data_IF_380257342266
#
_entry.id   IF_380257342266
#
_cell.length_a   1.000
_cell.length_b   1.000
_cell.length_c   1.000
_cell.angle_alpha   90.00
_cell.angle_beta   90.00
_cell.angle_gamma   90.00
#
_symmetry.space_group_name_H-M   'P 1'
#
loop_
_entity.id
_entity.type
_entity.pdbx_description
1 polymer ?
#
# COMPACT_ATOMS: atom_id res chain seq x y z
N UNK A 1 -20.67 2.56 7.01
CA UNK A 1 -19.97 3.08 5.37
C UNK A 1 -19.59 1.85 5.35
N UNK A 2 -19.51 0.64 4.24
CA UNK A 2 -19.02 -0.77 3.64
C UNK A 2 -17.52 -0.18 3.48
N UNK A 3 -16.40 -0.10 4.08
CA UNK A 3 -15.16 0.26 3.76
C UNK A 3 -14.85 -0.33 2.28
N UNK A 4 -13.56 0.26 1.46
CA UNK A 4 -12.94 -0.55 0.67
C UNK A 4 -12.06 -1.60 1.34
N UNK A 5 -11.76 -2.74 0.23
CA UNK A 5 -11.00 -3.49 0.43
C UNK A 5 -10.11 -3.80 -0.30
N UNK A 6 -8.49 -4.23 0.29
CA UNK A 6 -7.54 -4.08 -0.41
C UNK A 6 -6.93 -5.34 -0.19
N UNK A 7 -6.21 -6.52 -0.58
CA UNK A 7 -5.73 -7.49 -0.93
C UNK A 7 -3.89 -7.50 -1.34
N UNK A 8 -3.17 -7.70 -0.20
CA UNK A 8 -1.90 -7.95 -0.24
C UNK A 8 -1.31 -8.97 0.16
N UNK A 9 -0.22 -9.15 -0.52
CA UNK A 9 1.24 -10.65 -0.62
C UNK A 9 2.08 -10.27 0.14
N UNK A 10 2.59 -10.42 0.70
CA UNK A 10 4.34 -10.48 1.65
C UNK A 10 4.85 -11.87 1.12
N UNK A 11 5.39 -12.38 0.02
CA UNK A 11 6.28 -13.44 -0.08
C UNK A 11 7.82 -13.50 -0.76
N UNK A 12 7.55 -14.85 -1.33
CA UNK A 12 9.43 -14.95 -1.96
C UNK A 12 9.15 -13.73 -2.94
N UNK A 13 8.04 -13.24 -4.00
CA UNK A 13 8.08 -12.42 -4.54
C UNK A 13 7.89 -11.03 -3.90
N UNK A 14 8.04 -10.73 -2.83
CA UNK A 14 8.06 -9.56 -2.70
C UNK A 14 6.16 -8.99 -2.14
N UNK A 15 6.67 -7.89 -1.62
CA UNK A 15 5.25 -7.20 -1.29
C UNK A 15 4.73 -6.08 -2.60
N UNK A 16 3.30 -7.33 -2.86
CA UNK A 16 2.39 -6.85 -3.76
C UNK A 16 1.04 -6.18 -3.25
N UNK A 17 0.43 -5.49 -4.25
CA UNK A 17 -0.88 -5.66 -4.06
C UNK A 17 -1.64 -5.79 -5.05
N UNK A 18 -2.71 -6.42 -5.01
CA UNK A 18 -3.46 -7.94 -5.67
C UNK A 18 -5.08 -7.18 -6.29
N UNK A 19 -5.35 -6.39 -5.03
CA UNK A 19 -6.91 -5.94 -5.55
C UNK A 19 -6.97 -4.88 -4.57
N UNK A 20 -8.54 -4.35 -5.47
CA UNK A 20 -8.81 -3.08 -4.59
C UNK A 20 -10.48 -3.26 -5.08
N UNK A 21 -11.17 -3.41 -4.37
CA UNK A 21 -12.34 -3.37 -3.46
C UNK A 21 -13.32 -2.36 -3.36
N UNK A 22 -13.59 -1.13 -4.40
CA UNK A 22 -14.35 -0.22 -4.28
C UNK A 22 -15.88 -0.62 -3.67
N UNK A 23 -16.70 -0.80 -3.04
CA UNK A 23 -17.75 -1.24 -2.65
C UNK A 23 -18.96 -0.37 -3.84
N UNK A 24 -18.48 0.79 -3.95
CA UNK A 24 -19.60 1.82 -4.58
C UNK A 24 -19.26 1.63 -6.00
N UNK A 25 -17.99 1.18 -6.73
CA UNK A 25 -17.40 0.62 -8.09
C UNK A 25 -16.78 -0.86 -7.82
N UNK A 26 -17.84 -1.29 -8.95
CA UNK A 26 -17.70 -2.84 -9.24
C UNK A 26 -16.64 -3.06 -9.59
N UNK A 27 -15.96 -2.21 -10.28
CA UNK A 27 -14.82 -2.78 -11.54
C UNK A 27 -13.57 -2.52 -10.39
N UNK A 28 -12.15 -3.73 -10.78
CA UNK A 28 -11.34 -3.93 -9.86
C UNK A 28 -10.33 -4.00 -11.14
N UNK A 29 -9.41 -2.62 -11.19
CA UNK A 29 -8.48 -2.96 -12.48
C UNK A 29 -7.52 -3.58 -11.81
N UNK A 30 -7.34 -3.60 -10.50
CA UNK A 30 -5.98 -4.62 -9.87
C UNK A 30 -6.27 -5.92 -10.23
N UNK A 31 -7.75 -6.54 -9.60
CA UNK A 31 -7.79 -7.78 -10.04
C UNK A 31 -7.62 -8.70 -11.62
N UNK A 32 -7.97 -7.62 -12.08
CA UNK A 32 -7.86 -8.07 -14.06
C UNK A 32 -6.50 -7.91 -14.53
N UNK A 33 -5.67 -7.23 -13.74
CA UNK A 33 -4.29 -6.69 -13.99
C UNK A 33 -3.22 -7.67 -13.36
N UNK A 34 -1.92 -7.43 -13.84
CA UNK A 34 -0.44 -7.81 -12.72
C UNK A 34 -0.67 -7.41 -11.18
N UNK A 35 -0.24 -7.63 -10.02
CA UNK A 35 -0.63 -6.84 -9.15
C UNK A 35 0.49 -6.12 -9.06
N UNK A 36 0.34 -4.68 -8.43
CA UNK A 36 1.24 -3.85 -8.15
C UNK A 36 2.44 -4.12 -7.02
N UNK A 37 3.63 -4.08 -7.54
CA UNK A 37 4.74 -5.09 -6.90
C UNK A 37 5.75 -3.47 -6.12
N UNK A 38 5.42 -3.15 -4.74
CA UNK A 38 5.48 -1.83 -3.47
C UNK A 38 6.96 -2.33 -3.28
N UNK A 39 7.83 -3.57 -3.26
CA UNK A 39 8.43 -3.80 -3.10
C UNK A 39 9.04 -5.56 -3.07
N UNK A 40 10.74 -5.75 -3.95
CA UNK A 40 10.54 -7.30 -3.80
C UNK A 40 11.15 -7.81 -2.46
N UNK A 41 11.37 -9.04 -2.58
CA UNK A 41 11.56 -10.09 -1.83
C UNK A 41 12.33 -9.43 -0.62
N UNK A 42 13.64 -9.11 -1.43
CA UNK A 42 14.86 -8.08 -1.07
C UNK A 42 14.68 -6.57 -1.08
N UNK A 43 14.77 -6.00 0.39
CA UNK A 43 14.73 -4.48 -0.14
C UNK A 43 15.80 -3.59 0.58
N UNK A 44 16.46 -2.79 -0.40
CA UNK A 44 17.60 -2.32 0.49
C UNK A 44 16.78 -0.58 0.91
N UNK A 45 17.54 0.50 1.68
CA UNK A 45 17.02 1.60 1.70
C UNK A 45 17.55 2.23 0.03
N UNK A 46 16.52 3.18 -0.54
CA UNK A 46 16.82 3.71 -1.98
C UNK A 46 16.00 2.71 -2.71
N UNK A 47 15.69 1.47 -2.97
CA UNK A 47 15.45 0.67 -3.81
C UNK A 47 14.36 1.17 -4.30
N UNK A 48 13.86 1.02 -5.29
CA UNK A 48 12.63 1.30 -5.93
C UNK A 48 12.01 0.35 -6.90
N UNK A 49 10.66 0.07 -7.08
CA UNK A 49 10.17 -0.69 -8.32
C UNK A 49 9.23 -0.07 -8.81
N UNK A 50 9.67 -0.04 -10.26
CA UNK A 50 7.90 0.84 -11.02
C UNK A 50 7.30 -0.52 -11.66
N UNK A 51 6.17 -0.81 -11.41
CA UNK A 51 5.37 -1.50 -11.81
C UNK A 51 4.40 -0.58 -12.66
N UNK A 52 4.60 -0.28 -14.05
CA UNK A 52 3.83 0.15 -15.19
C UNK A 52 2.51 -0.86 -16.23
N UNK A 53 1.30 -0.49 -16.40
CA UNK A 53 0.63 -1.58 -16.97
C UNK A 53 0.62 -1.02 -18.70
N UNK A 54 0.93 -0.95 -19.69
CA UNK A 54 0.25 -1.05 -21.20
C UNK A 54 -0.70 -1.55 -21.53
N UNK A 55 -1.49 -2.46 -21.46
CA UNK A 55 -2.75 -3.42 -21.98
C UNK A 55 -4.03 -2.34 -22.01
N UNK A 56 -4.55 -1.33 -21.46
CA UNK A 56 -5.72 -1.00 -21.44
C UNK A 56 -5.57 0.77 -21.57
N UNK A 57 -4.32 0.77 -20.27
CA UNK A 57 -4.57 2.28 -19.86
C UNK A 57 -3.03 2.34 -19.41
N UNK A 58 -2.00 3.49 -19.81
CA UNK A 58 -0.92 3.29 -19.43
C UNK A 58 -0.86 4.32 -17.95
N UNK A 59 -0.37 3.27 -17.08
CA UNK A 59 -0.81 3.94 -15.63
C UNK A 59 0.54 3.65 -14.79
N UNK A 60 0.78 4.09 -14.19
CA UNK A 60 2.37 3.46 -13.02
C UNK A 60 2.40 3.70 -11.61
N UNK A 61 2.83 2.78 -11.41
CA UNK A 61 3.05 3.10 -9.56
C UNK A 61 5.15 2.86 -9.58
N UNK A 62 5.37 3.88 -9.36
CA UNK A 62 7.06 3.86 -8.52
C UNK A 62 6.63 3.73 -7.03
N UNK A 63 7.40 2.60 -6.38
CA UNK A 63 7.51 2.56 -4.71
C UNK A 63 8.56 3.02 -4.63
N UNK A 64 9.31 3.58 -3.72
CA UNK A 64 10.95 3.82 -3.17
C UNK A 64 10.51 3.55 -1.51
N UNK A 65 12.08 2.67 -1.40
CA UNK A 65 12.02 2.61 -0.05
C UNK A 65 12.69 3.52 0.52
N UNK A 66 12.38 4.64 1.29
CA UNK A 66 12.71 5.77 2.01
C UNK A 66 13.75 6.12 3.26
N UNK A 67 13.17 4.96 3.88
CA UNK A 67 13.78 4.78 5.61
C UNK A 67 13.10 4.25 6.57
N UNK A 68 13.38 4.12 7.49
CA UNK A 68 12.78 3.53 8.95
C UNK A 68 12.19 4.85 9.57
N UNK A 69 11.20 4.39 10.17
CA UNK A 69 10.51 5.44 11.27
C UNK A 69 9.46 5.26 12.06
N UNK A 70 9.36 5.12 13.56
CA UNK A 70 8.30 4.83 14.41
C UNK A 70 7.17 5.48 14.48
N UNK A 71 6.46 4.70 14.41
CA UNK A 71 4.65 5.10 14.17
C UNK A 71 4.26 4.75 15.29
N UNK A 72 3.21 5.52 15.83
CA UNK A 72 1.94 5.60 16.61
C UNK A 72 0.87 5.43 16.31
N UNK A 73 -0.16 4.66 16.89
CA UNK A 73 -1.11 4.90 16.09
C UNK A 73 -2.05 3.93 17.05
N UNK A 74 -3.60 4.02 16.93
CA UNK A 74 -4.25 3.13 17.83
C UNK A 74 -4.20 2.05 17.99
N UNK A 75 -3.72 1.09 17.23
CA UNK A 75 -2.84 -0.23 17.33
C UNK A 75 -2.14 -0.35 18.32
N UNK A 76 -1.18 1.08 18.63
CA UNK A 76 -0.27 1.17 19.27
C UNK A 76 1.01 1.35 18.96
N UNK A 77 2.29 1.41 19.32
CA UNK A 77 3.49 1.97 18.87
C UNK A 77 4.34 0.95 18.29
N UNK A 78 4.67 0.92 16.91
CA UNK A 78 5.39 0.42 16.09
C UNK A 78 6.78 0.47 15.90
N UNK A 79 8.01 -0.14 16.32
CA UNK A 79 8.97 0.58 16.07
C UNK A 79 9.60 0.22 14.95
N UNK A 80 10.98 1.02 14.50
CA UNK A 80 11.34 0.49 13.02
C UNK A 80 10.17 0.59 11.62
N UNK A 81 9.39 1.14 11.65
CA UNK A 81 8.10 0.61 10.41
C UNK A 81 9.45 1.37 9.24
N UNK A 82 9.44 0.34 7.85
CA UNK A 82 9.18 1.09 6.88
C UNK A 82 8.68 1.75 6.24
N UNK A 83 9.02 2.64 5.51
CA UNK A 83 8.24 3.69 4.94
C UNK A 83 8.83 3.47 3.44
N UNK A 84 7.44 3.83 2.64
CA UNK A 84 7.44 3.83 1.19
C UNK A 84 7.04 5.17 1.03
N UNK A 85 7.74 5.88 -0.18
CA UNK A 85 7.01 6.82 -0.25
C UNK A 85 6.50 6.02 -2.08
N UNK A 86 5.47 6.58 -2.66
CA UNK A 86 5.02 5.91 -3.78
C UNK A 86 4.49 7.01 -4.66
N UNK A 87 4.51 7.08 -5.64
CA UNK A 87 4.34 8.03 -6.96
C UNK A 87 3.41 7.17 -7.79
N UNK A 88 1.93 7.30 -8.01
CA UNK A 88 1.10 7.00 -9.04
C UNK A 88 0.89 8.15 -10.25
N UNK A 89 0.59 7.47 -11.35
CA UNK A 89 0.12 8.75 -12.30
C UNK A 89 -0.74 7.91 -13.14
N UNK A 90 -1.92 8.49 -13.89
CA UNK A 90 -2.51 8.08 -15.03
C UNK A 90 -3.47 6.79 -14.73
N UNK A 91 -4.08 7.16 -12.97
CA UNK A 91 -4.82 6.03 -13.09
C UNK A 91 -6.38 6.56 -13.12
N UNK A 92 -6.81 5.80 -13.51
CA UNK A 92 -8.91 6.31 -13.89
C UNK A 92 -9.50 6.18 -12.81
N UNK A 93 -11.16 6.36 -13.16
CA UNK A 93 -12.07 5.85 -12.45
C UNK A 93 -11.49 6.03 -11.17
N UNK A 94 -12.14 4.76 -10.08
CA UNK A 94 -12.54 4.42 -8.87
C UNK A 94 -10.64 4.96 -7.89
N UNK A 95 -9.82 4.59 -9.28
CA UNK A 95 -8.06 4.42 -8.48
C UNK A 95 -7.44 5.83 -8.69
N UNK A 96 -8.45 7.02 -9.40
CA UNK A 96 -7.74 7.88 -9.84
C UNK A 96 -7.36 8.97 -8.38
N UNK A 97 -8.17 8.38 -7.52
CA UNK A 97 -7.70 9.11 -6.08
C UNK A 97 -6.39 8.73 -5.58
N UNK A 98 -5.70 7.57 -6.04
CA UNK A 98 -4.42 7.15 -6.04
C UNK A 98 -3.20 8.11 -6.50
N UNK A 99 -3.22 8.95 -7.72
CA UNK A 99 -2.61 9.75 -8.68
C UNK A 99 -2.09 10.40 -7.51
N UNK A 100 -1.06 10.43 -7.88
CA UNK A 100 0.00 11.52 -7.00
C UNK A 100 0.81 10.77 -5.88
N UNK A 101 1.42 11.62 -4.98
CA UNK A 101 2.55 11.21 -4.01
C UNK A 101 1.78 10.76 -3.15
N UNK A 102 1.99 9.16 -2.50
CA UNK A 102 1.41 8.91 -0.90
C UNK A 102 2.56 8.54 -0.25
N UNK A 103 2.21 8.08 1.09
CA UNK A 103 3.22 7.37 2.09
C UNK A 103 2.89 6.14 2.39
N UNK A 104 3.18 4.90 2.62
CA UNK A 104 3.14 3.64 3.38
C UNK A 104 4.17 3.55 4.76
N UNK A 105 3.74 3.12 5.69
CA UNK A 105 4.66 2.16 6.75
C UNK A 105 3.83 0.67 6.78
N UNK A 106 5.22 0.59 7.12
CA UNK A 106 5.14 -1.27 7.24
C UNK A 106 5.82 -1.21 8.39
N UNK A 107 4.87 -2.20 9.53
CA UNK A 107 5.89 -3.16 10.67
C UNK A 107 6.41 -4.55 10.77
N UNK A 108 7.27 -5.01 10.67
CA UNK A 108 7.70 -6.41 10.85
C UNK A 108 6.56 -7.13 11.39
N UNK A 109 6.11 -8.15 10.77
CA UNK A 109 5.13 -9.35 11.29
C UNK A 109 3.53 -8.43 11.61
N UNK A 110 3.47 -7.58 11.19
CA UNK A 110 2.27 -6.94 11.29
C UNK A 110 1.83 -6.19 10.06
N UNK A 111 2.57 -5.70 9.42
CA UNK A 111 1.90 -5.21 7.61
C UNK A 111 2.03 -4.18 7.88
N UNK A 112 0.60 -3.36 6.71
CA UNK A 112 0.29 -1.97 6.91
C UNK A 112 0.00 -1.44 8.55
N UNK A 113 0.55 -0.14 8.88
CA UNK A 113 0.06 0.41 10.46
C UNK A 113 -0.62 1.73 9.52
N UNK A 114 -0.06 2.51 8.82
CA UNK A 114 -0.30 3.75 8.23
C UNK A 114 -0.31 3.82 6.44
N UNK A 115 -1.31 4.74 6.45
CA UNK A 115 -0.83 5.05 4.86
C UNK A 115 -1.33 6.88 4.59
N UNK A 116 -1.04 7.26 4.17
CA UNK A 116 -0.86 8.96 3.63
C UNK A 116 -1.47 9.06 1.92
N UNK A 117 -2.51 9.56 1.92
CA UNK A 117 -2.65 9.17 0.22
C UNK A 117 -1.92 11.14 0.07
N UNK A 118 -2.11 11.04 -1.23
CA UNK A 118 -1.99 12.19 -2.26
C UNK A 118 -2.88 13.39 -1.88
N UNK A 119 -4.20 13.37 -1.54
CA UNK A 119 -4.59 14.41 -1.36
C UNK A 119 -4.73 14.76 0.38
N UNK A 120 -5.29 16.02 0.60
CA UNK A 120 -5.11 16.33 1.82
C UNK A 120 -6.50 15.90 2.89
N UNK A 121 -6.14 15.13 3.88
CA UNK A 121 -6.87 14.36 4.74
C UNK A 121 -6.78 13.03 4.32
N UNK A 122 -6.71 12.48 3.13
CA UNK A 122 -6.55 11.48 2.68
C UNK A 122 -5.44 10.15 3.51
N UNK A 123 -5.96 9.97 4.48
CA UNK A 123 -4.94 8.75 5.28
C UNK A 123 -5.70 7.19 5.71
N UNK A 124 -5.11 6.36 6.04
CA UNK A 124 -5.43 5.26 6.86
C UNK A 124 -4.64 4.99 8.65
N UNK A 125 -4.83 4.78 9.28
CA UNK A 125 -4.17 4.20 10.15
C UNK A 125 -5.18 2.93 11.00
N UNK A 126 -3.91 1.74 11.05
CA UNK A 126 -4.38 1.25 11.79
C UNK A 126 -4.91 0.94 13.68
N UNK A 127 -6.17 0.62 13.37
CA UNK A 127 -7.12 0.89 14.38
C UNK A 127 -7.22 -0.60 15.25
N UNK A 128 -6.93 -1.24 15.13
CA UNK A 128 -6.60 -2.79 15.70
C UNK A 128 -6.17 -3.69 15.09
N UNK A 129 -5.22 -4.74 15.37
CA UNK A 129 -4.79 -6.05 14.59
C UNK A 129 -4.62 -7.41 15.40
N UNK A 130 -4.85 -8.64 15.05
CA UNK A 130 -4.57 -9.91 15.30
C UNK A 130 -3.63 -10.67 14.36
N UNK A 131 -2.52 -11.17 14.67
CA UNK A 131 -1.51 -11.51 13.91
C UNK A 131 -0.37 -12.38 14.60
N UNK A 132 -0.34 -13.92 14.32
CA UNK A 132 -0.53 -14.79 14.99
C UNK A 132 -0.78 -15.59 16.40
N UNK A 133 -1.76 -14.76 16.61
CA UNK A 133 -1.91 -14.84 17.92
C UNK A 133 -1.98 -13.54 18.68
N UNK A 134 -1.48 -12.69 18.56
CA UNK A 134 -0.91 -11.37 19.00
C UNK A 134 -1.64 -10.25 18.90
N UNK A 135 -2.67 -9.85 19.56
CA UNK A 135 -3.56 -8.72 19.58
C UNK A 135 -2.94 -7.71 19.85
N UNK A 136 -3.26 -6.50 18.68
CA UNK A 136 -2.91 -5.08 19.04
C UNK A 136 -4.40 -4.45 19.13
N UNK A 137 -4.34 -3.43 20.09
CA UNK A 137 -6.02 -2.83 20.86
C UNK A 137 -6.60 -2.22 19.92
#
# INVERSE_FOLDING_TARGET
>A
MAGDEDSFSNDSLGLRWHRHIDRTHHWDFLAEGKPITIARDTVELGDSVLTADTYYVYHFWLSISEGFEDVTVPAGEFKKCLRFKSVASNWSGNMERYNGISYQWYAKGVGLVKSEGPGEGEYWILKSASVGGINYP
#
